data_IF_613112630204
#
_entry.id   IF_613112630204
#
_cell.length_a   1.000
_cell.length_b   1.000
_cell.length_c   1.000
_cell.angle_alpha   90.00
_cell.angle_beta   90.00
_cell.angle_gamma   90.00
#
_symmetry.space_group_name_H-M   'P 1'
#
loop_
_entity.id
_entity.type
_entity.pdbx_description
1 polymer ?
#
# COMPACT_ATOMS: atom_id res chain seq x y z
N UNK A 1 -6.54 -2.82 -8.99
CA UNK A 1 -5.73 -2.22 -8.39
C UNK A 1 -5.66 -0.53 -7.66
N UNK A 2 -5.01 -0.88 -6.56
CA UNK A 2 -4.77 1.29 -5.94
C UNK A 2 -3.65 0.99 -5.03
N UNK A 3 -2.65 1.56 -5.13
CA UNK A 3 -0.90 1.57 -4.31
C UNK A 3 -1.28 3.01 -3.29
N UNK A 4 -1.24 2.62 -1.76
CA UNK A 4 -1.44 3.31 -0.73
C UNK A 4 -0.27 3.84 -0.14
N UNK A 5 0.18 4.57 -0.13
CA UNK A 5 1.85 4.61 0.53
C UNK A 5 1.67 5.46 1.94
N UNK A 6 1.77 5.27 2.94
CA UNK A 6 2.05 6.28 4.01
C UNK A 6 2.94 6.76 4.24
N UNK A 7 2.29 8.29 4.56
CA UNK A 7 3.45 9.19 4.73
C UNK A 7 4.24 9.79 5.81
N UNK A 8 3.37 9.08 6.99
CA UNK A 8 3.93 9.02 8.65
C UNK A 8 3.48 8.03 9.60
N UNK A 9 3.05 8.07 10.92
CA UNK A 9 2.84 7.41 11.75
C UNK A 9 1.18 7.04 11.85
N UNK A 10 0.44 8.77 11.34
CA UNK A 10 -0.92 8.52 10.97
C UNK A 10 -1.50 7.66 9.75
N UNK A 11 -0.66 7.78 9.03
CA UNK A 11 -0.94 7.42 7.57
C UNK A 11 -0.95 6.06 7.71
N UNK A 12 0.45 5.27 8.32
CA UNK A 12 0.66 3.74 8.67
C UNK A 12 -0.71 3.19 9.73
N UNK A 13 -0.90 3.60 10.54
CA UNK A 13 -1.99 3.61 11.54
C UNK A 13 -3.30 3.67 10.32
N UNK A 14 -3.49 4.34 9.55
CA UNK A 14 -4.73 4.37 8.74
C UNK A 14 -4.44 3.04 7.66
N UNK A 15 -3.46 2.96 7.14
CA UNK A 15 -3.32 1.69 5.99
C UNK A 15 -3.70 0.48 6.92
N UNK A 16 -3.07 0.28 8.06
CA UNK A 16 -3.29 -1.16 9.52
C UNK A 16 -4.71 -1.12 9.85
N UNK A 17 -5.60 0.18 9.88
CA UNK A 17 -7.44 -0.06 10.10
C UNK A 17 -7.52 -0.54 8.47
N UNK A 18 -7.26 -0.16 7.11
CA UNK A 18 -7.83 -0.37 6.10
C UNK A 18 -7.45 -1.77 5.39
N UNK A 19 -6.01 -2.20 5.89
CA UNK A 19 -6.11 -4.21 5.99
C UNK A 19 -6.59 -4.65 7.19
N UNK A 20 -6.70 -4.53 7.91
CA UNK A 20 -8.13 -4.99 9.24
C UNK A 20 -9.62 -4.86 8.59
N UNK A 21 -9.54 -3.92 8.06
CA UNK A 21 -11.31 -3.38 7.83
C UNK A 21 -11.32 -4.66 5.88
N UNK A 22 -10.44 -4.69 5.30
CA UNK A 22 -10.83 -5.37 4.38
C UNK A 22 -10.45 -7.02 4.54
N UNK A 23 -9.93 -7.42 5.73
CA UNK A 23 -9.46 -8.94 5.70
C UNK A 23 -10.82 -9.50 6.25
N UNK A 24 -11.53 -8.18 7.18
CA UNK A 24 -12.35 -8.78 8.40
C UNK A 24 -14.12 -8.26 7.72
N UNK A 25 -14.20 -8.02 6.45
CA UNK A 25 -15.40 -7.83 6.41
C UNK A 25 -15.67 -8.28 4.44
N UNK A 26 -14.04 -9.39 4.25
CA UNK A 26 -14.43 -10.48 2.98
C UNK A 26 -14.01 -11.63 3.12
N UNK A 27 -14.47 -13.25 3.11
CA UNK A 27 -14.12 -14.17 3.14
C UNK A 27 -13.57 -14.52 2.16
N UNK A 28 -13.34 -13.70 0.98
CA UNK A 28 -12.73 -14.60 -0.42
C UNK A 28 -11.72 -13.60 -0.58
N UNK A 29 -12.11 -12.29 -1.16
CA UNK A 29 -10.93 -11.30 -1.93
C UNK A 29 -11.31 -10.31 -1.13
N UNK A 30 -10.05 -9.81 -0.12
CA UNK A 30 -10.19 -8.68 0.78
C UNK A 30 -10.48 -7.33 -0.17
N UNK A 31 -11.27 -6.78 -0.53
CA UNK A 31 -12.00 -5.30 -0.98
C UNK A 31 -12.39 -3.88 -0.52
N UNK A 32 -11.57 -2.94 -0.61
CA UNK A 32 -12.59 -2.14 0.18
C UNK A 32 -13.21 -1.53 -0.44
N UNK A 33 -14.38 -0.54 -0.04
CA UNK A 33 -15.42 0.08 -0.09
C UNK A 33 -14.96 1.70 -0.39
N UNK A 34 -15.54 2.28 -0.79
CA UNK A 34 -15.12 3.62 -1.39
C UNK A 34 -15.10 4.77 -0.20
N UNK A 35 -16.56 4.32 1.06
CA UNK A 35 -16.74 5.31 1.59
C UNK A 35 -15.02 4.96 3.07
N UNK A 36 -15.15 3.59 2.78
CA UNK A 36 -13.73 2.73 3.97
C UNK A 36 -12.66 3.81 3.59
N UNK A 37 -12.33 3.74 2.17
CA UNK A 37 -11.31 4.73 2.01
C UNK A 37 -11.24 6.02 1.97
N UNK A 38 -12.28 7.05 2.11
CA UNK A 38 -12.69 8.08 2.68
C UNK A 38 -12.48 8.41 3.89
N UNK A 39 -12.97 7.34 5.12
CA UNK A 39 -12.68 7.04 6.34
C UNK A 39 -11.12 7.61 6.52
N UNK A 40 -10.20 6.83 5.69
CA UNK A 40 -9.07 6.47 6.04
C UNK A 40 -7.56 6.94 5.13
N UNK A 41 -8.16 8.28 4.32
CA UNK A 41 -7.45 8.79 3.16
C UNK A 41 -6.43 9.29 3.40
N UNK A 42 -6.16 10.50 4.68
CA UNK A 42 -5.09 11.08 5.51
C UNK A 42 -3.91 10.45 5.20
N UNK A 43 -2.97 11.42 5.36
CA UNK A 43 -1.34 11.18 5.87
C UNK A 43 -1.36 10.08 4.80
N UNK A 44 -2.18 9.49 3.23
CA UNK A 44 -1.42 8.48 2.14
C UNK A 44 -1.53 9.68 1.35
N UNK A 45 -0.60 8.80 0.49
CA UNK A 45 -0.52 9.16 -0.87
C UNK A 45 -1.50 7.92 -1.92
N UNK A 46 -1.77 8.43 -2.70
CA UNK A 46 -2.53 7.15 -3.38
C UNK A 46 -2.23 7.77 -5.32
N UNK A 47 -1.35 6.33 -5.63
CA UNK A 47 -1.30 5.61 -7.10
C UNK A 47 -1.78 4.98 -7.51
N UNK A 48 -2.87 5.72 -9.05
CA UNK A 48 -3.83 5.21 -9.68
C UNK A 48 -3.85 3.40 -9.70
N UNK A 49 -2.65 3.05 -9.72
CA UNK A 49 -2.46 1.63 -9.99
C UNK A 49 -2.07 0.90 -11.71
N UNK A 50 -1.11 0.26 -11.58
CA UNK A 50 -0.99 -0.35 -13.09
C UNK A 50 -2.29 -1.21 -13.54
N UNK A 51 -2.86 -2.21 -12.67
CA UNK A 51 -4.19 -2.80 -13.50
C UNK A 51 -5.26 -2.48 -12.67
N UNK A 52 -5.39 -0.62 -12.44
CA UNK A 52 -6.11 -0.22 -11.44
C UNK A 52 -7.24 -0.14 -12.71
N UNK A 53 -8.13 0.87 -11.71
CA UNK A 53 -10.02 0.84 -12.38
C UNK A 53 -9.49 2.18 -13.74
N UNK A 54 -8.97 2.73 -13.33
CA UNK A 54 -8.26 4.16 -14.36
C UNK A 54 -7.93 3.12 -15.82
N UNK A 55 -7.03 2.42 -15.35
CA UNK A 55 -6.21 1.68 -16.69
C UNK A 55 -6.98 0.74 -17.46
N UNK A 56 -7.89 0.08 -16.88
CA UNK A 56 -8.56 -0.76 -17.02
C UNK A 56 -9.77 0.01 -17.93
N UNK A 57 -10.55 0.99 -17.30
CA UNK A 57 -11.20 1.62 -18.00
C UNK A 57 -10.88 2.42 -19.35
N UNK A 58 -9.33 3.15 -19.34
CA UNK A 58 -8.91 3.66 -20.55
C UNK A 58 -8.56 2.08 -21.63
N UNK A 59 -8.02 1.65 -21.08
CA UNK A 59 -8.07 -0.22 -22.31
C UNK A 59 -9.02 -0.25 -22.99
N UNK A 60 -10.35 0.09 -22.19
CA UNK A 60 -11.83 -0.23 -23.13
C UNK A 60 -12.31 0.68 -23.48
N UNK A 61 -11.39 1.55 -24.21
CA UNK A 61 -11.70 2.83 -24.55
C UNK A 61 -12.86 4.22 -23.71
N UNK A 62 -13.20 3.61 -22.97
CA UNK A 62 -14.08 4.47 -21.64
C UNK A 62 -13.56 5.15 -20.75
N UNK A 63 -12.78 6.25 -21.90
CA UNK A 63 -12.40 7.52 -20.77
C UNK A 63 -12.93 8.43 -20.02
N UNK A 64 -14.36 8.61 -20.01
CA UNK A 64 -15.41 9.21 -19.28
C UNK A 64 -16.03 8.57 -18.15
N UNK A 65 -15.70 7.26 -18.07
CA UNK A 65 -15.60 6.18 -16.85
C UNK A 65 -14.37 6.51 -15.90
N UNK A 66 -13.26 6.24 -17.00
CA UNK A 66 -11.59 6.93 -16.43
C UNK A 66 -11.79 8.30 -15.52
N UNK A 67 -12.01 9.56 -15.91
CA UNK A 67 -12.51 10.42 -15.85
C UNK A 67 -13.52 10.44 -14.01
N UNK A 68 -14.41 9.88 -14.69
CA UNK A 68 -15.50 10.14 -13.31
C UNK A 68 -14.57 9.39 -12.29
N UNK A 69 -13.77 8.21 -12.57
CA UNK A 69 -13.36 7.51 -11.71
C UNK A 69 -12.12 8.37 -10.69
N UNK A 70 -11.40 9.19 -11.55
CA UNK A 70 -10.44 10.16 -11.16
C UNK A 70 -10.53 11.29 -10.07
N UNK A 71 -11.88 11.64 -10.86
CA UNK A 71 -12.42 13.01 -9.63
C UNK A 71 -12.88 11.97 -8.34
N UNK A 72 -13.62 10.82 -8.26
CA UNK A 72 -13.70 10.35 -7.09
C UNK A 72 -12.49 10.12 -6.22
N UNK A 73 -11.33 9.61 -6.58
CA UNK A 73 -10.70 9.63 -6.19
C UNK A 73 -9.97 10.89 -5.37
N UNK A 74 -9.72 12.07 -6.32
CA UNK A 74 -9.29 13.48 -6.30
C UNK A 74 -10.24 13.68 -5.14
N UNK A 75 -11.94 13.37 -4.45
CA UNK A 75 -12.56 13.70 -3.89
C UNK A 75 -12.31 13.00 -2.64
N UNK A 76 -11.30 11.86 -2.47
CA UNK A 76 -10.76 11.25 -1.49
C UNK A 76 -9.98 11.53 -1.12
N UNK A 77 -9.06 11.38 -1.73
CA UNK A 77 -7.35 11.97 -1.33
C UNK A 77 -6.66 13.38 -1.54
N UNK A 78 -7.36 13.98 -2.01
CA UNK A 78 -6.91 15.57 -2.54
C UNK A 78 -6.40 15.16 -3.86
N UNK A 79 -5.91 16.74 -4.56
CA UNK A 79 -5.29 17.16 -5.37
C UNK A 79 -3.34 16.64 -5.37
N UNK A 80 -3.26 16.95 -4.36
CA UNK A 80 -1.52 16.51 -3.85
C UNK A 80 -1.17 15.46 -3.63
N UNK A 81 -2.34 14.47 -2.86
CA UNK A 81 -2.11 12.96 -2.32
C UNK A 81 -2.16 11.99 -3.48
N UNK A 82 -3.05 12.02 -4.49
CA UNK A 82 -3.50 11.09 -5.76
C UNK A 82 -2.88 11.45 -6.83
N UNK A 83 -2.19 10.60 -7.23
CA UNK A 83 -1.12 10.47 -8.30
C UNK A 83 -1.61 9.49 -9.60
N UNK A 84 -1.08 10.30 -10.29
CA UNK A 84 -1.57 8.96 -11.88
C UNK A 84 -0.08 7.97 -11.85
N UNK A 85 -0.04 6.79 -11.80
CA UNK A 85 0.77 5.80 -11.90
C UNK A 85 1.18 5.60 -13.27
N UNK A 86 2.74 5.39 -13.95
CA UNK A 86 3.11 5.54 -14.86
C UNK A 86 3.87 3.88 -15.24
N UNK A 87 3.82 2.87 -15.59
CA UNK A 87 4.67 1.95 -16.01
C UNK A 87 5.30 1.33 -17.03
N UNK A 88 6.22 1.10 -17.47
CA UNK A 88 6.78 0.79 -18.73
C UNK A 88 7.77 -0.40 -18.84
N UNK A 89 7.27 -1.64 -19.04
CA UNK A 89 7.94 -3.17 -19.51
C UNK A 89 8.12 -3.36 -20.26
N UNK A 90 8.26 -2.38 -21.50
CA UNK A 90 8.46 -2.52 -22.71
C UNK A 90 7.08 -3.24 -23.51
N UNK A 91 6.16 -3.25 -23.34
CA UNK A 91 4.72 -3.47 -23.61
C UNK A 91 4.56 -2.16 -24.86
N UNK A 92 3.72 -3.12 -25.70
CA UNK A 92 2.84 -2.10 -26.60
C UNK A 92 1.94 -1.46 -26.05
N UNK A 93 1.01 -2.32 -25.18
CA UNK A 93 -0.50 -1.80 -24.33
C UNK A 93 -0.05 -0.33 -23.66
N UNK A 94 1.20 -0.75 -22.83
CA UNK A 94 1.59 0.56 -21.81
C UNK A 94 1.94 1.60 -22.14
N UNK A 95 2.65 1.30 -24.07
CA UNK A 95 2.89 2.78 -24.22
C UNK A 95 1.67 3.72 -24.72
N UNK A 96 0.58 2.73 -24.89
CA UNK A 96 -0.77 3.90 -25.13
C UNK A 96 -1.26 3.39 -23.96
N UNK A 97 -1.55 3.12 -22.93
CA UNK A 97 -2.16 3.37 -22.02
C UNK A 97 -1.20 4.45 -20.72
N UNK A 98 0.25 4.87 -20.99
CA UNK A 98 0.69 5.56 -19.97
C UNK A 98 0.46 6.83 -21.28
N UNK A 99 0.03 7.70 -22.43
CA UNK A 99 -0.04 8.23 -23.45
C UNK A 99 -1.42 8.93 -22.27
N UNK A 100 -2.38 8.07 -22.93
CA UNK A 100 -3.66 8.28 -22.25
C UNK A 100 -4.05 8.67 -21.02
N UNK A 101 -3.28 7.90 -19.85
CA UNK A 101 -2.95 8.44 -18.56
C UNK A 101 -2.20 9.65 -18.34
N UNK A 102 -1.16 10.44 -18.96
CA UNK A 102 -0.14 11.73 -18.92
C UNK A 102 -1.66 12.81 -19.44
N UNK A 103 -1.99 12.39 -20.30
CA UNK A 103 -3.07 13.28 -21.20
C UNK A 103 -4.08 13.56 -20.28
N UNK A 104 -5.10 12.30 -19.39
CA UNK A 104 -5.61 12.68 -18.43
C UNK A 104 -5.30 13.42 -17.07
N UNK A 105 -4.20 13.03 -16.97
CA UNK A 105 -3.07 13.85 -15.33
C UNK A 105 -2.76 15.47 -16.37
N UNK A 106 -2.68 15.64 -17.25
CA UNK A 106 -2.47 16.98 -17.51
C UNK A 106 -4.08 17.70 -17.58
N UNK A 107 -4.80 16.87 -18.16
CA UNK A 107 -6.40 18.10 -17.97
C UNK A 107 -6.99 18.20 -16.95
N UNK A 108 -6.20 17.40 -15.84
CA UNK A 108 -6.62 17.75 -14.56
C UNK A 108 -5.75 18.16 -13.63
N UNK A 109 -4.72 18.88 -14.63
CA UNK A 109 -3.69 19.29 -13.35
C UNK A 109 -3.39 18.06 -12.25
N UNK A 110 -2.99 16.91 -12.58
CA UNK A 110 -2.68 15.60 -11.90
C UNK A 110 -0.74 15.41 -11.89
N UNK A 111 -0.27 14.91 -11.04
CA UNK A 111 1.37 14.80 -10.82
C UNK A 111 1.15 13.14 -11.21
N UNK A 112 1.99 12.51 -11.85
CA UNK A 112 2.21 12.08 -12.59
C UNK A 112 3.71 11.16 -12.19
N UNK A 113 3.52 9.72 -11.67
CA UNK A 113 4.67 8.97 -10.80
C UNK A 113 5.38 8.22 -11.51
N UNK A 114 6.42 7.32 -11.37
CA UNK A 114 6.99 6.10 -12.13
C UNK A 114 7.02 5.69 -11.60
N UNK A 115 6.73 3.91 -11.71
CA UNK A 115 7.46 2.92 -10.95
C UNK A 115 7.62 1.54 -11.92
N UNK A 116 7.68 0.65 -11.40
CA UNK A 116 7.95 -0.46 -12.54
C UNK A 116 7.61 -2.19 -11.84
N UNK A 117 6.82 -1.74 -10.67
CA UNK A 117 6.56 -3.17 -10.19
C UNK A 117 6.85 -4.28 -9.54
N UNK A 118 8.01 -3.95 -8.85
CA UNK A 118 9.15 -4.97 -9.04
C UNK A 118 8.59 -6.11 -7.78
N UNK A 119 9.12 -7.28 -8.76
CA UNK A 119 8.72 -8.85 -8.05
C UNK A 119 10.02 -9.27 -7.42
N UNK A 120 11.10 -8.65 -8.26
CA UNK A 120 12.81 -9.54 -7.91
C UNK A 120 13.77 -8.45 -7.95
N UNK A 121 15.26 -8.70 -7.78
CA UNK A 121 15.80 -8.09 -7.75
C UNK A 121 16.74 -7.81 -8.89
N UNK A 122 17.19 -8.80 -9.41
CA UNK A 122 18.13 -8.55 -10.58
C UNK A 122 17.07 -9.18 -11.81
N UNK A 123 17.55 -8.55 -13.22
CA UNK A 123 16.77 -9.42 -14.32
C UNK A 123 17.13 -10.26 -14.37
N UNK A 124 18.36 -11.16 -13.93
CA UNK A 124 18.46 -12.70 -13.92
C UNK A 124 17.09 -13.73 -12.91
N UNK A 125 16.88 -12.70 -12.30
CA UNK A 125 15.83 -13.46 -11.55
C UNK A 125 14.43 -13.99 -11.95
N UNK A 126 14.34 -13.67 -12.85
CA UNK A 126 12.95 -13.88 -13.54
C UNK A 126 12.67 -15.03 -13.82
N UNK A 127 14.06 -16.11 -14.62
CA UNK A 127 13.15 -17.89 -14.80
C UNK A 127 13.31 -18.15 -12.98
N UNK A 128 13.25 -18.04 -11.92
CA UNK A 128 13.10 -18.46 -10.97
C UNK A 128 11.84 -17.70 -10.06
N UNK A 129 11.58 -16.42 -10.48
CA UNK A 129 10.44 -16.02 -10.12
C UNK A 129 9.30 -16.49 -10.85
N UNK A 130 9.41 -16.75 -12.55
CA UNK A 130 8.54 -17.72 -13.45
C UNK A 130 8.32 -19.13 -12.56
N UNK A 131 9.12 -20.23 -11.90
CA UNK A 131 9.04 -20.93 -11.26
C UNK A 131 7.97 -21.11 -9.97
N UNK A 132 8.69 -19.96 -9.29
CA UNK A 132 7.37 -19.25 -8.14
C UNK A 132 6.13 -19.06 -8.40
N UNK A 133 5.94 -18.34 -9.35
CA UNK A 133 4.43 -17.95 -9.95
C UNK A 133 4.06 -19.29 -10.03
N UNK A 134 4.42 -20.23 -11.12
CA UNK A 134 3.83 -21.83 -11.08
C UNK A 134 3.60 -22.24 -10.01
N UNK A 135 4.49 -22.33 -9.55
CA UNK A 135 4.73 -23.46 -7.79
C UNK A 135 2.93 -22.99 -7.17
N UNK A 136 2.94 -21.62 -7.30
CA UNK A 136 1.83 -20.39 -6.47
C UNK A 136 0.83 -21.13 -6.57
N UNK A 137 0.59 -21.38 -8.21
CA UNK A 137 -0.93 -21.34 -9.16
C UNK A 137 -1.09 -22.98 -9.30
N UNK A 138 -0.18 -24.12 -8.67
CA UNK A 138 -0.81 -25.80 -8.25
C UNK A 138 -1.44 -25.48 -6.89
N UNK A 139 -0.31 -24.83 -6.05
CA UNK A 139 -0.62 -24.91 -4.51
C UNK A 139 -2.23 -24.43 -4.62
N UNK A 140 -2.55 -22.96 -4.51
CA UNK A 140 -3.53 -22.43 -4.04
C UNK A 140 -4.72 -22.56 -5.00
N UNK A 141 -4.51 -23.32 -6.46
CA UNK A 141 -5.39 -23.60 -7.38
C UNK A 141 -6.00 -22.24 -8.16
N UNK A 142 -4.86 -20.94 -8.09
CA UNK A 142 -5.21 -19.98 -7.99
C UNK A 142 -4.87 -19.43 -9.70
N UNK A 143 -5.57 -18.95 -10.90
CA UNK A 143 -4.64 -18.59 -11.62
C UNK A 143 -4.12 -16.97 -11.77
N UNK A 144 -3.11 -16.69 -10.83
CA UNK A 144 -2.11 -16.09 -10.79
C UNK A 144 -1.69 -15.94 -12.06
N UNK A 145 -1.43 -14.76 -12.83
CA UNK A 145 -1.00 -14.31 -14.32
C UNK A 145 0.66 -14.03 -13.96
N UNK A 146 1.58 -15.22 -14.79
CA UNK A 146 2.67 -14.94 -15.11
C UNK A 146 2.91 -13.40 -15.75
N UNK A 147 3.87 -12.88 -15.35
CA UNK A 147 4.57 -12.05 -15.76
C UNK A 147 4.83 -12.07 -17.10
N UNK A 148 4.50 -10.85 -18.17
CA UNK A 148 4.77 -11.08 -19.29
C UNK A 148 6.01 -11.11 -19.96
N UNK A 149 6.64 -10.74 -19.61
CA UNK A 149 8.29 -10.67 -19.60
C UNK A 149 9.09 -10.53 -18.44
N UNK A 150 10.46 -10.41 -18.55
CA UNK A 150 11.48 -10.05 -17.31
C UNK A 150 11.91 -9.06 -16.75
N UNK A 151 10.94 -8.37 -17.25
CA UNK A 151 11.26 -6.24 -16.89
C UNK A 151 11.27 -5.82 -15.03
N UNK A 152 10.25 -6.93 -14.75
CA UNK A 152 9.98 -6.53 -13.44
C UNK A 152 10.80 -6.70 -11.78
N UNK A 153 11.94 -6.43 -12.60
CA UNK A 153 12.89 -6.07 -11.18
C UNK A 153 13.40 -4.84 -10.92
N UNK A 154 14.52 -4.60 -9.85
CA UNK A 154 14.61 -3.49 -9.35
C UNK A 154 15.59 -2.72 -10.37
N UNK A 155 14.71 -2.17 -11.20
CA UNK A 155 16.17 -1.09 -11.98
C UNK A 155 16.20 -0.03 -11.75
N UNK A 156 17.83 0.37 -12.63
CA UNK A 156 18.38 1.56 -12.09
C UNK A 156 18.14 2.50 -12.07
N UNK A 157 18.36 3.96 -11.09
CA UNK A 157 17.66 5.20 -11.72
C UNK A 157 17.89 5.29 -13.46
N UNK A 158 18.97 5.17 -14.11
CA UNK A 158 19.59 5.62 -15.19
C UNK A 158 18.31 4.67 -16.13
N UNK A 159 18.03 3.61 -15.57
CA UNK A 159 17.24 2.62 -16.62
C UNK A 159 15.84 3.26 -16.53
N UNK A 160 15.05 3.71 -15.35
CA UNK A 160 13.95 3.87 -15.11
C UNK A 160 13.79 5.59 -15.94
N UNK A 161 15.17 6.28 -15.89
CA UNK A 161 15.43 7.84 -16.51
C UNK A 161 15.11 7.74 -18.27
N UNK A 162 15.79 6.93 -18.49
CA UNK A 162 15.74 6.17 -19.95
C UNK A 162 14.40 5.79 -20.85
N UNK A 163 14.06 5.05 -20.13
CA UNK A 163 11.89 4.34 -19.97
C UNK A 163 11.13 5.55 -19.80
N UNK A 164 11.58 6.58 -19.46
CA UNK A 164 10.50 7.60 -19.10
C UNK A 164 10.47 8.73 -19.80
N UNK A 165 11.92 8.91 -20.33
CA UNK A 165 12.28 10.03 -20.79
C UNK A 165 11.49 11.34 -21.58
N UNK A 166 9.53 10.37 -22.48
CA UNK A 166 8.67 11.29 -22.28
C UNK A 166 7.93 11.52 -21.46
N UNK A 167 7.84 11.50 -20.13
CA UNK A 167 7.84 11.66 -19.03
C UNK A 167 8.59 12.09 -17.73
N UNK A 168 9.27 12.99 -17.68
CA UNK A 168 10.78 13.40 -16.78
C UNK A 168 9.96 13.54 -15.62
N UNK A 169 8.71 14.20 -15.31
CA UNK A 169 8.21 14.69 -14.54
C UNK A 169 7.66 13.33 -13.34
N UNK A 170 7.37 12.73 -14.34
CA UNK A 170 6.93 11.22 -13.18
C UNK A 170 8.53 10.49 -12.56
N UNK A 171 9.55 10.97 -12.89
CA UNK A 171 10.81 10.43 -12.11
C UNK A 171 10.90 11.17 -11.40
N UNK A 172 10.66 12.63 -11.51
CA UNK A 172 10.67 13.89 -10.32
C UNK A 172 10.23 13.66 -9.26
N UNK A 173 8.80 13.80 -9.12
CA UNK A 173 7.61 13.19 -8.34
C UNK A 173 8.06 11.93 -7.64
N UNK A 174 8.75 10.86 -8.44
CA UNK A 174 8.85 9.74 -7.39
C UNK A 174 9.15 10.31 -5.93
N UNK A 175 10.71 11.03 -6.40
CA UNK A 175 11.85 11.26 -5.14
C UNK A 175 10.86 12.46 -3.94
N UNK A 176 10.16 13.27 -4.61
CA UNK A 176 9.07 14.16 -4.10
C UNK A 176 7.93 13.18 -2.92
N UNK A 177 7.32 11.96 -3.52
CA UNK A 177 6.59 10.98 -2.46
C UNK A 177 7.23 10.43 -1.94
N UNK A 178 8.61 10.12 -2.21
CA UNK A 178 9.64 9.50 -1.08
C UNK A 178 10.24 9.95 -0.02
N UNK A 179 10.57 11.53 -0.24
CA UNK A 179 10.71 12.90 0.79
C UNK A 179 9.74 12.76 1.52
N UNK A 180 8.48 12.96 0.96
CA UNK A 180 7.56 13.46 1.85
C UNK A 180 6.90 11.85 2.95
N UNK A 181 7.04 10.85 2.41
CA UNK A 181 7.06 9.89 3.23
C UNK A 181 8.01 9.58 4.23
N UNK A 182 8.16 10.37 5.28
CA UNK A 182 9.02 9.92 6.39
C UNK A 182 8.19 9.33 7.67
N UNK A 183 8.06 8.27 7.53
CA UNK A 183 7.48 6.86 8.68
C UNK A 183 8.45 6.48 9.65
N UNK A 184 8.52 6.87 11.21
CA UNK A 184 9.43 6.37 12.34
C UNK A 184 8.51 5.48 12.76
N UNK A 185 8.81 4.72 12.77
CA UNK A 185 7.95 3.31 13.82
C UNK A 185 9.23 3.29 14.83
N UNK A 186 8.39 3.02 16.43
CA UNK A 186 9.08 3.45 17.79
C UNK A 186 9.27 1.95 18.05
N UNK A 187 10.53 0.92 17.71
CA UNK A 187 11.08 -0.65 17.78
C UNK A 187 11.19 -0.43 18.85
N UNK A 188 10.59 -2.21 19.69
CA UNK A 188 11.16 -2.03 21.15
C UNK A 188 10.59 -1.76 22.51
N UNK A 189 9.73 -0.61 22.23
CA UNK A 189 8.84 0.32 23.98
C UNK A 189 8.38 -1.22 24.13
N UNK A 190 8.13 -1.54 25.46
CA UNK A 190 6.85 -2.23 26.15
C UNK A 190 5.62 -1.37 25.84
N UNK A 191 4.33 -2.35 25.31
CA UNK A 191 3.38 -1.21 25.32
C UNK A 191 2.44 -2.60 26.07
N UNK A 192 1.98 -2.01 27.42
CA UNK A 192 1.22 -2.63 28.38
C UNK A 192 0.21 -2.35 28.13
N UNK A 193 -0.67 -3.93 28.05
CA UNK A 193 -2.07 -3.49 28.81
C UNK A 193 -2.40 -2.74 29.95
N UNK A 194 -3.46 -1.54 30.03
CA UNK A 194 -3.52 -1.17 31.69
C UNK A 194 -4.25 -2.59 32.38
N UNK A 195 -4.00 -2.95 33.68
CA UNK A 195 -4.61 -3.27 34.13
C UNK A 195 -5.93 -2.77 34.91
N UNK A 196 -6.94 -3.43 35.15
CA UNK A 196 -7.96 -2.38 35.92
C UNK A 196 -7.80 -2.36 37.35
N UNK A 197 -7.36 -1.20 37.86
CA UNK A 197 -7.23 -0.88 39.62
C UNK A 197 -7.63 -0.26 40.16
N UNK A 198 -8.41 -0.28 41.75
CA UNK A 198 -8.87 1.23 42.23
C UNK A 198 -8.46 2.34 42.28
N UNK A 199 -9.64 3.01 42.56
CA UNK A 199 -9.02 4.62 41.96
C UNK A 199 -8.09 5.16 42.90
N UNK A 200 -7.18 5.99 42.60
CA UNK A 200 -6.28 6.15 43.88
C UNK A 200 -5.09 5.15 44.31
N UNK A 201 -5.13 3.57 43.87
CA UNK A 201 -3.85 2.68 43.93
C UNK A 201 -3.12 2.91 43.06
N UNK A 202 -1.98 2.69 43.26
CA UNK A 202 -0.49 2.58 42.54
C UNK A 202 -0.55 1.06 41.23
N UNK A 203 0.04 1.04 40.52
CA UNK A 203 0.20 -0.62 40.39
C UNK A 203 0.65 -1.53 40.61
N UNK A 204 1.80 -1.01 41.13
CA UNK A 204 3.13 -2.11 41.78
C UNK A 204 2.55 -1.97 43.49
N UNK A 205 1.91 -1.38 44.00
CA UNK A 205 1.01 -1.41 45.47
C UNK A 205 -0.04 -2.86 45.52
N UNK A 206 -0.77 -2.29 44.54
CA UNK A 206 -1.69 -3.06 43.98
C UNK A 206 -1.79 -4.65 43.83
N UNK A 207 -0.15 -4.85 42.66
CA UNK A 207 0.18 -6.26 42.61
C UNK A 207 0.44 -7.17 43.80
N UNK A 208 1.70 -5.98 44.45
CA UNK A 208 2.46 -6.67 45.55
C UNK A 208 1.12 -6.89 47.02
N UNK A 209 -0.15 -6.06 47.29
CA UNK A 209 -0.53 -6.09 48.39
C UNK A 209 -1.73 -7.43 47.83
N UNK A 210 -2.10 -6.99 46.98
CA UNK A 210 -3.56 -8.49 46.72
C UNK A 210 -3.22 -9.04 46.05
N UNK A 211 -2.35 -9.60 45.06
CA UNK A 211 -2.03 -10.74 44.47
C UNK A 211 -0.42 -11.30 44.61
N UNK A 212 0.49 -10.88 45.30
CA UNK A 212 1.58 -11.59 45.88
C UNK A 212 1.35 -11.87 47.14
N UNK A 213 1.12 -11.40 47.89
CA UNK A 213 1.02 -11.53 49.87
C UNK A 213 0.21 -12.48 50.02
N UNK A 214 -0.97 -12.51 49.37
CA UNK A 214 -1.93 -12.60 49.84
C UNK A 214 -1.94 -14.49 48.97
N UNK A 215 -1.53 -14.19 47.56
CA UNK A 215 -1.18 -15.54 47.31
C UNK A 215 -0.63 -16.68 47.91
N UNK A 216 0.73 -15.71 48.20
CA UNK A 216 2.18 -16.08 49.03
C UNK A 216 1.71 -17.27 50.25
N UNK A 217 0.68 -16.72 51.21
CA UNK A 217 0.17 -16.70 52.20
C UNK A 217 -0.57 -18.00 52.29
N UNK A 218 -1.69 -18.04 51.29
CA UNK A 218 -2.38 -19.18 50.46
C UNK A 218 -1.75 -20.22 50.41
N UNK A 219 -0.27 -20.39 49.38
CA UNK A 219 0.19 -21.15 49.36
C UNK A 219 1.13 -21.88 50.90
N UNK A 220 1.55 -21.19 51.49
CA UNK A 220 2.30 -21.64 53.21
C UNK A 220 1.35 -21.69 54.23
N UNK A 221 0.32 -21.08 54.04
CA UNK A 221 -1.15 -21.68 54.81
C UNK A 221 -1.67 -23.18 54.38
N UNK A 222 -1.13 -24.33 53.47
CA UNK A 222 -1.27 -25.35 53.80
C UNK A 222 -0.90 -26.12 54.30
N UNK A 223 -1.33 -26.57 55.78
CA UNK A 223 -1.18 -27.41 56.57
C UNK A 223 -2.43 -27.68 57.34
#
# INVERSE_FOLDING_TARGET
SLVLLAKNIKGYSALCHLISEMHLSSKDEPRLAMPTLKKYSQNIFALSGPKGELAAYILRGRLDLAKKRARRYLEVFGKDHFLIELQNHLLPSERVLNEALFRLACKHNLLVVASNDVYYLNQEDYELHQILVRASQIVHHQNSRATPNGEYYLKTPLQMARLFGRYPAAIDNTSLVAEECNLKLNLGGIISPAFPIPQGEKDNEYLISKHFFLSLKARTNKE
#
